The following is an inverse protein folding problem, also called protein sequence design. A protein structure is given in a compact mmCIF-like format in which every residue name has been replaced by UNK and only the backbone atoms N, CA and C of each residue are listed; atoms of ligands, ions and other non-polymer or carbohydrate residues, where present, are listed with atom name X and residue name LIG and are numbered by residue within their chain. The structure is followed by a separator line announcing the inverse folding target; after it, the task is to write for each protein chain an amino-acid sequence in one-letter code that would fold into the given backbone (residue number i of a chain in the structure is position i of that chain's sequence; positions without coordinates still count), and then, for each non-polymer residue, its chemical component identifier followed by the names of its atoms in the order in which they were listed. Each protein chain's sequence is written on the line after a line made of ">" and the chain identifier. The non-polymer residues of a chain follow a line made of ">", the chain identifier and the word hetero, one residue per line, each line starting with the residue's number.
data_IF_183317762353
#
_entry.id   IF_183317762353
#
_cell.length_a   1.000
_cell.length_b   1.000
_cell.length_c   1.000
_cell.angle_alpha   90.00
_cell.angle_beta   90.00
_cell.angle_gamma   90.00
#
_symmetry.space_group_name_H-M   'P 1'
#
loop_
_entity.id
_entity.type
_entity.pdbx_description
1 polymer ?
#
# COMPACT_ATOMS: atom_id res chain seq x y z
N UNK A 1 54.26 45.09 58.31
CA UNK A 1 54.46 44.76 57.06
C UNK A 1 54.89 43.25 56.80
N UNK A 2 55.72 43.26 57.22
CA UNK A 2 56.65 41.84 56.68
C UNK A 2 55.30 40.56 57.85
N UNK A 3 54.79 40.47 58.27
CA UNK A 3 54.13 39.45 58.54
C UNK A 3 52.68 39.19 57.48
N UNK A 4 52.07 40.67 56.33
CA UNK A 4 51.26 40.52 55.49
C UNK A 4 51.90 39.92 54.55
N UNK A 5 53.17 40.26 54.37
CA UNK A 5 53.82 39.36 53.11
C UNK A 5 54.09 37.66 53.36
N UNK A 6 54.27 37.33 54.67
CA UNK A 6 54.23 36.21 54.87
C UNK A 6 52.55 35.38 54.65
N UNK A 7 52.09 35.72 54.57
CA UNK A 7 50.47 35.59 54.80
C UNK A 7 50.30 35.35 53.31
N UNK A 8 50.80 36.57 52.27
CA UNK A 8 50.60 36.79 50.92
C UNK A 8 51.20 35.42 50.34
N UNK A 9 52.37 34.96 50.80
CA UNK A 9 53.27 34.16 50.25
C UNK A 9 52.52 32.48 50.65
N UNK A 10 52.09 32.42 52.13
CA UNK A 10 51.76 31.03 52.13
C UNK A 10 50.16 30.98 51.52
N UNK A 11 49.61 31.77 50.99
CA UNK A 11 47.99 32.19 50.39
C UNK A 11 48.45 31.56 48.72
N UNK A 12 49.71 32.14 48.38
CA UNK A 12 50.04 31.91 47.16
C UNK A 12 50.52 30.56 46.92
N UNK A 13 51.40 29.92 47.85
CA UNK A 13 51.59 28.53 47.60
C UNK A 13 50.52 27.80 47.81
N UNK A 14 49.23 28.10 48.77
CA UNK A 14 48.15 27.06 48.84
C UNK A 14 47.16 27.01 47.66
N UNK A 15 47.25 27.85 46.81
CA UNK A 15 46.55 28.58 45.80
C UNK A 15 47.26 27.73 44.47
N UNK A 16 48.69 27.66 44.56
CA UNK A 16 49.49 26.95 43.27
C UNK A 16 49.73 25.44 43.59
N UNK A 17 49.56 25.42 45.10
CA UNK A 17 49.39 23.61 45.33
C UNK A 17 47.98 23.03 44.93
N UNK A 18 47.15 23.85 45.19
CA UNK A 18 45.31 23.26 44.78
C UNK A 18 45.38 23.51 43.36
N UNK A 19 45.52 24.77 42.67
CA UNK A 19 45.53 24.99 41.15
C UNK A 19 45.12 23.66 40.34
N UNK A 20 45.96 22.57 40.73
CA UNK A 20 46.22 21.43 39.66
C UNK A 20 45.10 20.53 40.32
N UNK A 21 44.60 20.38 41.30
CA UNK A 21 44.02 19.28 41.29
C UNK A 21 42.73 20.33 41.53
N UNK A 22 42.15 21.27 41.36
CA UNK A 22 41.08 21.78 41.11
C UNK A 22 41.43 21.85 39.40
N UNK A 23 41.90 21.95 38.60
CA UNK A 23 41.58 21.09 37.30
C UNK A 23 41.22 20.01 37.14
N UNK A 24 42.12 18.99 37.92
CA UNK A 24 41.92 17.65 37.77
C UNK A 24 40.17 17.26 37.60
N UNK A 25 39.75 17.85 39.68
CA UNK A 25 38.75 18.08 39.54
C UNK A 25 37.45 18.26 38.50
N UNK A 26 37.63 19.56 37.71
CA UNK A 26 36.37 19.93 36.87
C UNK A 26 36.85 19.24 35.28
N UNK A 27 37.65 18.94 35.34
CA UNK A 27 38.18 17.58 34.02
C UNK A 27 37.32 16.19 34.68
N UNK A 28 37.38 15.84 35.62
CA UNK A 28 37.08 14.55 36.02
C UNK A 28 35.38 14.51 35.26
N UNK A 29 34.76 15.71 36.27
CA UNK A 29 33.49 15.92 35.94
C UNK A 29 33.07 16.52 34.56
N UNK A 30 33.68 17.24 34.02
CA UNK A 30 33.69 17.15 32.37
C UNK A 30 33.71 15.72 31.14
N UNK A 31 34.18 15.00 31.89
CA UNK A 31 34.88 13.69 31.50
C UNK A 31 33.61 12.96 31.86
N UNK A 32 33.63 12.56 32.80
CA UNK A 32 32.04 11.79 33.33
C UNK A 32 30.80 12.46 32.96
N UNK A 33 30.46 13.95 32.29
CA UNK A 33 29.47 14.01 31.72
C UNK A 33 29.68 13.59 30.22
N UNK A 34 30.15 13.75 29.48
CA UNK A 34 31.15 13.10 27.93
C UNK A 34 30.46 11.86 28.27
N UNK A 35 31.08 11.00 28.96
CA UNK A 35 30.83 9.66 29.14
C UNK A 35 29.32 9.37 29.33
N UNK A 36 28.34 10.42 30.11
CA UNK A 36 27.11 9.77 30.20
C UNK A 36 26.44 10.37 28.83
N UNK A 37 26.63 11.22 28.28
CA UNK A 37 26.07 12.08 26.75
C UNK A 37 26.58 10.64 25.98
N UNK A 38 27.89 10.10 25.27
CA UNK A 38 28.13 9.60 24.80
C UNK A 38 26.94 8.01 25.20
N UNK A 39 26.93 7.46 25.88
CA UNK A 39 26.36 6.59 26.69
C UNK A 39 24.58 6.47 26.26
N UNK A 40 24.31 7.59 26.09
CA UNK A 40 22.62 8.38 25.97
C UNK A 40 22.86 7.83 24.03
N UNK A 41 23.96 8.38 23.58
CA UNK A 41 23.78 9.07 22.18
C UNK A 41 24.28 7.27 21.55
N UNK A 42 24.97 6.67 22.48
CA UNK A 42 25.44 5.17 22.06
C UNK A 42 23.30 4.19 22.32
N UNK A 43 22.58 4.37 22.45
CA UNK A 43 21.43 3.88 23.15
C UNK A 43 20.84 3.96 22.11
N UNK A 44 20.86 5.84 22.08
CA UNK A 44 19.72 6.20 20.68
C UNK A 44 20.16 5.94 19.35
N UNK A 45 21.26 5.59 18.93
CA UNK A 45 22.02 4.73 17.72
C UNK A 45 21.86 3.26 17.51
N UNK A 46 21.66 2.83 18.56
CA UNK A 46 21.03 1.64 18.50
C UNK A 46 19.64 1.57 18.36
N UNK A 47 18.48 1.79 19.13
CA UNK A 47 17.42 2.36 18.69
C UNK A 47 16.93 2.14 17.44
N UNK A 48 17.86 3.68 17.04
CA UNK A 48 17.57 3.61 15.69
C UNK A 48 17.86 2.51 14.35
N UNK A 49 19.20 1.90 15.07
CA UNK A 49 19.12 0.67 14.10
C UNK A 49 18.70 -0.43 14.21
N UNK A 50 17.87 -0.49 15.18
CA UNK A 50 17.07 -1.54 15.61
C UNK A 50 15.57 -0.68 14.85
N UNK A 51 15.28 -0.17 15.08
CA UNK A 51 14.24 0.72 14.24
C UNK A 51 14.19 0.51 12.43
N UNK A 52 15.46 0.90 12.29
CA UNK A 52 15.65 0.38 10.78
C UNK A 52 15.84 -0.77 10.24
N UNK A 53 16.18 -1.44 10.95
CA UNK A 53 15.84 -3.11 10.89
C UNK A 53 14.42 -3.54 10.96
N UNK A 54 13.46 -3.16 11.70
CA UNK A 54 12.48 -3.66 11.64
C UNK A 54 11.62 -2.73 10.17
N UNK A 55 12.05 -1.72 9.74
CA UNK A 55 11.45 -1.19 8.24
C UNK A 55 11.87 -1.53 7.00
N UNK A 56 13.25 -2.33 7.62
CA UNK A 56 14.25 -3.21 6.44
C UNK A 56 13.13 -4.18 6.36
N UNK A 57 13.12 -5.07 7.37
CA UNK A 57 11.98 -6.46 6.83
C UNK A 57 11.22 -5.85 6.47
N UNK A 58 11.12 -5.94 5.52
CA UNK A 58 9.34 -6.35 4.65
C UNK A 58 8.45 -7.03 5.25
N UNK A 59 7.58 -6.98 6.12
CA UNK A 59 6.75 -7.74 6.73
C UNK A 59 6.22 -8.51 5.91
N UNK A 60 6.64 -10.00 6.10
CA UNK A 60 6.80 -11.10 4.98
C UNK A 60 4.58 -10.91 4.90
N UNK A 61 3.79 -10.37 5.41
CA UNK A 61 2.79 -10.35 5.03
C UNK A 61 2.56 -9.41 4.10
N UNK A 62 3.53 -8.38 3.50
CA UNK A 62 3.00 -7.62 2.36
C UNK A 62 3.55 -8.44 1.30
N UNK A 63 4.56 -9.55 1.24
CA UNK A 63 4.85 -10.45 -0.06
C UNK A 63 3.86 -11.32 -0.04
N UNK A 64 3.29 -11.49 0.90
CA UNK A 64 2.01 -13.01 1.11
C UNK A 64 0.89 -12.06 0.28
N UNK A 65 0.50 -10.75 0.80
CA UNK A 65 -0.78 -9.74 0.41
C UNK A 65 -0.26 -9.77 -1.44
N UNK A 66 0.53 -8.91 -1.78
CA UNK A 66 1.18 -9.11 -2.92
C UNK A 66 1.01 -10.49 -3.72
N UNK A 67 1.45 -11.79 -3.30
CA UNK A 67 1.20 -13.16 -4.57
C UNK A 67 -0.24 -13.05 -4.18
N UNK A 68 -0.98 -12.89 -3.44
CA UNK A 68 -2.39 -13.32 -2.68
C UNK A 68 -3.21 -12.59 -4.11
N UNK A 69 -2.83 -10.86 -4.06
CA UNK A 69 -3.49 -10.01 -5.07
C UNK A 69 -2.99 -10.14 -6.89
N UNK A 70 -1.55 -11.23 -7.03
CA UNK A 70 -1.45 -11.96 -8.64
C UNK A 70 -2.43 -12.82 -8.70
N UNK A 71 -2.44 -13.98 -7.75
CA UNK A 71 -3.60 -14.85 -8.17
C UNK A 71 -4.48 -14.52 -7.96
N UNK A 72 -4.89 -13.12 -7.48
CA UNK A 72 -6.38 -13.08 -7.62
C UNK A 72 -6.72 -12.15 -9.17
N UNK A 73 -5.66 -11.85 -9.42
CA UNK A 73 -5.53 -11.38 -10.47
C UNK A 73 -5.65 -12.09 -12.14
N UNK A 74 -4.77 -12.74 -12.04
CA UNK A 74 -4.75 -14.27 -12.82
C UNK A 74 -6.23 -14.86 -12.86
N UNK A 75 -6.78 -15.13 -12.19
CA UNK A 75 -8.16 -15.81 -12.03
C UNK A 75 -9.11 -14.87 -12.48
N UNK A 76 -9.08 -13.72 -12.10
CA UNK A 76 -9.99 -12.46 -12.88
C UNK A 76 -10.01 -12.26 -15.18
N UNK A 77 -8.71 -12.57 -14.62
CA UNK A 77 -8.75 -12.31 -16.43
C UNK A 77 -8.95 -13.71 -16.91
N UNK A 78 -8.96 -14.54 -16.53
CA UNK A 78 -9.28 -16.26 -17.10
C UNK A 78 -10.47 -16.05 -16.63
N UNK A 79 -11.35 -15.58 -15.84
CA UNK A 79 -12.76 -15.75 -15.88
C UNK A 79 -13.19 -14.84 -17.26
N UNK A 80 -12.40 -13.63 -17.27
CA UNK A 80 -12.96 -12.17 -18.04
C UNK A 80 -12.91 -13.24 -19.50
N UNK A 81 -11.93 -14.27 -19.92
CA UNK A 81 -11.68 -15.36 -21.29
C UNK A 81 -12.42 -15.87 -21.44
N UNK A 82 -12.97 -16.81 -20.07
CA UNK A 82 -13.78 -17.34 -20.53
C UNK A 82 -15.22 -16.98 -21.08
N UNK A 83 -15.83 -16.13 -20.17
CA UNK A 83 -17.05 -15.12 -20.46
C UNK A 83 -16.94 -14.40 -21.56
N UNK A 84 -15.87 -13.61 -22.42
CA UNK A 84 -15.82 -14.20 -23.74
C UNK A 84 -16.08 -14.41 -24.72
N UNK A 85 -15.55 -16.13 -24.29
CA UNK A 85 -15.60 -17.37 -25.39
C UNK A 85 -17.43 -17.66 -25.10
N UNK A 86 -17.84 -17.63 -23.84
CA UNK A 86 -19.44 -18.16 -24.09
C UNK A 86 -19.92 -17.03 -24.40
N UNK A 87 -19.63 -16.00 -24.39
CA UNK A 87 -20.11 -14.65 -25.19
C UNK A 87 -20.60 -14.51 -26.77
N UNK A 88 -19.12 -15.26 -27.16
CA UNK A 88 -19.10 -15.74 -28.87
C UNK A 88 -19.71 -16.84 -29.17
N UNK A 89 -19.50 -17.82 -28.23
CA UNK A 89 -20.74 -18.57 -28.81
C UNK A 89 -22.18 -18.89 -28.79
N UNK A 90 -22.45 -17.89 -28.16
CA UNK A 90 -23.99 -17.26 -28.27
C UNK A 90 -24.54 -17.22 -29.46
N UNK A 91 -25.14 -18.36 -30.42
CA UNK A 91 -25.72 -18.09 -31.83
C UNK A 91 -26.74 -16.91 -31.96
N UNK A 92 -27.09 -16.12 -32.91
CA UNK A 92 -28.20 -15.04 -32.74
C UNK A 92 -29.26 -16.12 -33.11
N UNK A 93 -30.56 -15.68 -32.09
CA UNK A 93 -31.84 -16.20 -32.16
C UNK A 93 -32.77 -15.59 -32.67
N UNK A 94 -33.37 -15.93 -33.63
CA UNK A 94 -34.66 -15.69 -34.20
C UNK A 94 -36.04 -16.06 -33.89
N UNK A 95 -36.86 -15.42 -33.11
CA UNK A 95 -38.18 -16.21 -32.69
C UNK A 95 -39.03 -15.00 -32.98
N UNK A 96 -40.10 -14.98 -33.01
CA UNK A 96 -41.77 -14.67 -32.91
C UNK A 96 -41.44 -13.73 -31.62
N UNK A 97 -42.17 -12.68 -31.71
CA UNK A 97 -42.58 -11.48 -31.24
C UNK A 97 -43.18 -11.71 -29.92
N UNK A 98 -42.97 -12.17 -28.65
CA UNK A 98 -43.66 -12.74 -27.60
C UNK A 98 -43.80 -12.13 -25.99
N UNK A 99 -44.80 -11.47 -25.20
CA UNK A 99 -44.08 -10.83 -24.35
C UNK A 99 -42.86 -11.19 -23.26
N UNK A 100 -43.46 -12.38 -23.35
CA UNK A 100 -42.52 -13.15 -22.14
C UNK A 100 -40.65 -13.35 -22.38
N UNK A 101 -40.69 -13.88 -23.77
CA UNK A 101 -39.17 -13.96 -24.75
C UNK A 101 -38.33 -12.41 -24.62
N UNK A 102 -39.25 -11.26 -24.36
CA UNK A 102 -38.79 -9.95 -24.31
C UNK A 102 -38.22 -10.29 -23.01
N UNK A 103 -39.05 -10.69 -21.95
CA UNK A 103 -38.61 -10.51 -20.39
C UNK A 103 -37.11 -11.14 -20.65
N UNK A 104 -37.48 -12.99 -21.10
CA UNK A 104 -36.19 -13.56 -20.77
C UNK A 104 -34.76 -13.33 -21.21
N UNK A 105 -34.75 -12.52 -22.35
CA UNK A 105 -33.93 -11.80 -23.29
C UNK A 105 -33.44 -10.68 -23.12
N UNK A 106 -33.70 -9.94 -21.74
CA UNK A 106 -33.78 -8.86 -21.56
C UNK A 106 -32.55 -7.97 -21.72
N UNK A 107 -31.65 -8.92 -21.20
CA UNK A 107 -30.18 -8.77 -21.24
C UNK A 107 -29.46 -9.28 -22.70
N UNK A 108 -29.80 -9.25 -23.43
CA UNK A 108 -28.85 -9.48 -24.88
C UNK A 108 -29.81 -8.55 -25.86
N UNK A 109 -28.97 -7.95 -27.07
CA UNK A 109 -29.79 -7.30 -27.88
C UNK A 109 -30.31 -7.49 -28.72
N UNK A 110 -31.17 -6.76 -28.63
CA UNK A 110 -32.37 -7.16 -29.65
C UNK A 110 -32.75 -5.93 -31.21
N UNK A 111 -33.06 -6.79 -32.15
CA UNK A 111 -33.60 -6.51 -33.14
C UNK A 111 -34.51 -6.61 -33.99
N UNK A 112 -35.58 -5.57 -33.96
CA UNK A 112 -36.89 -6.52 -33.81
C UNK A 112 -36.83 -6.16 -36.11
N UNK A 113 -37.47 -7.23 -36.19
CA UNK A 113 -37.68 -7.35 -38.32
C UNK A 113 -38.88 -7.67 -38.64
N UNK A 114 -39.53 -6.79 -38.97
CA UNK A 114 -40.76 -7.53 -39.69
C UNK A 114 -41.14 -7.99 -41.49
N UNK A 115 -41.82 -9.44 -40.91
CA UNK A 115 -41.79 -10.10 -42.45
C UNK A 115 -43.10 -10.06 -42.45
N UNK A 116 -43.19 -9.88 -44.29
CA UNK A 116 -44.96 -10.08 -44.50
C UNK A 116 -44.96 -11.03 -44.69
N UNK A 117 -45.83 -12.25 -44.44
CA UNK A 117 -45.75 -13.77 -44.75
C UNK A 117 -46.99 -13.82 -45.79
N UNK A 118 -46.84 -14.35 -47.11
CA UNK A 118 -47.35 -14.14 -48.38
C UNK A 118 -47.94 -15.42 -48.42
N UNK A 119 -49.19 -16.26 -47.75
CA UNK A 119 -49.97 -17.27 -48.13
C UNK A 119 -51.15 -17.36 -49.26
N UNK A 120 -50.94 -17.86 -50.24
CA UNK A 120 -51.46 -18.70 -51.45
C UNK A 120 -51.53 -17.49 -52.66
N UNK A 121 -50.65 -16.25 -52.39
CA UNK A 121 -50.90 -15.27 -53.11
C UNK A 121 -51.93 -13.95 -52.86
N UNK A 122 -52.78 -13.88 -51.47
CA UNK A 122 -53.41 -13.26 -51.29
C UNK A 122 -52.13 -12.53 -49.74
N UNK A 123 -52.32 -10.74 -49.97
CA UNK A 123 -51.37 -10.35 -48.44
C UNK A 123 -51.83 -10.91 -47.62
N UNK A 124 -50.80 -11.68 -46.85
CA UNK A 124 -51.16 -12.48 -45.59
C UNK A 124 -50.33 -11.26 -44.91
N UNK A 125 -50.68 -12.19 -43.46
CA UNK A 125 -50.15 -11.11 -41.64
C UNK A 125 -48.89 -10.59 -41.73
N UNK A 126 -48.71 -9.25 -41.39
CA UNK A 126 -47.45 -8.96 -41.08
C UNK A 126 -47.00 -9.35 -39.56
N UNK A 127 -46.34 -10.30 -39.43
CA UNK A 127 -45.52 -10.51 -38.23
C UNK A 127 -44.01 -10.10 -38.27
N UNK A 128 -43.74 -9.62 -36.93
CA UNK A 128 -43.02 -9.22 -35.96
C UNK A 128 -42.18 -10.32 -35.79
N UNK A 129 -40.50 -10.64 -35.94
CA UNK A 129 -39.69 -11.27 -35.71
C UNK A 129 -38.70 -10.46 -34.86
N UNK A 130 -38.35 -11.41 -33.55
CA UNK A 130 -36.92 -10.60 -32.75
C UNK A 130 -35.85 -11.12 -33.00
N UNK A 131 -35.10 -10.50 -33.05
CA UNK A 131 -33.19 -11.04 -33.63
C UNK A 131 -32.79 -10.58 -32.18
N UNK A 132 -32.29 -11.87 -31.30
CA UNK A 132 -31.45 -11.84 -30.25
C UNK A 132 -30.02 -11.97 -30.34
N UNK A 133 -29.24 -11.16 -29.87
CA UNK A 133 -28.10 -11.69 -30.35
C UNK A 133 -27.22 -10.99 -29.32
N UNK A 134 -25.68 -11.47 -28.97
CA UNK A 134 -24.46 -10.97 -28.01
C UNK A 134 -23.77 -9.91 -28.41
N UNK A 135 -23.42 -9.50 -29.66
CA UNK A 135 -22.16 -8.58 -30.30
C UNK A 135 -23.00 -7.42 -31.05
#
# INVERSE_FOLDING_TARGET
>A
MANDLRLQVLLNTIDKATAPLRQITKGSLETARALKELNTQQKDVSAWREMQAANRQPPTANRESATALEASNAKLGELSRATAKVRQQLAPISINDHPQIREVFSGLRLKEVSFRHMEGGQGGKQANELIYFNW
#
